data_IF_993749266733
#
_entry.id   IF_993749266733
#
_cell.length_a   1.000
_cell.length_b   1.000
_cell.length_c   1.000
_cell.angle_alpha   90.00
_cell.angle_beta   90.00
_cell.angle_gamma   90.00
#
_symmetry.space_group_name_H-M   'P 1'
#
loop_
_entity.id
_entity.type
_entity.pdbx_description
1 polymer ?
#
# COMPACT_ATOMS: atom_id res chain seq x y z
N UNK A 1 3.46 -32.52 21.56
CA UNK A 1 2.06 -31.67 21.14
C UNK A 1 1.59 -30.56 21.38
N UNK A 2 2.38 -29.83 20.16
CA UNK A 2 1.79 -28.45 19.98
C UNK A 2 0.69 -28.56 19.02
N UNK A 3 0.22 -29.49 18.09
CA UNK A 3 -0.19 -29.13 17.36
C UNK A 3 -1.71 -29.98 17.35
N UNK A 4 -2.70 -29.48 17.93
CA UNK A 4 -3.72 -29.82 17.86
C UNK A 4 -5.00 -28.38 18.36
N UNK A 5 -4.78 -27.64 18.70
CA UNK A 5 -5.07 -26.01 19.18
C UNK A 5 -5.27 -24.80 18.30
N UNK A 6 -3.73 -25.15 17.39
CA UNK A 6 -3.81 -23.82 16.11
C UNK A 6 -5.54 -23.52 15.74
N UNK A 7 -6.09 -24.78 15.00
CA UNK A 7 -6.99 -24.59 14.19
C UNK A 7 -8.28 -24.37 14.98
N UNK A 8 -8.02 -24.19 16.17
CA UNK A 8 -9.42 -23.79 17.26
C UNK A 8 -8.60 -22.15 17.66
N UNK A 9 -7.89 -21.38 17.05
CA UNK A 9 -7.75 -20.04 17.18
C UNK A 9 -8.61 -19.28 16.73
N UNK A 10 -9.29 -18.63 17.25
CA UNK A 10 -10.02 -17.45 16.68
C UNK A 10 -8.85 -15.69 16.17
N UNK A 11 -9.63 -15.16 15.43
CA UNK A 11 -8.74 -14.21 14.71
C UNK A 11 -8.71 -12.97 15.70
N UNK A 12 -7.59 -12.48 15.51
CA UNK A 12 -6.79 -11.59 16.31
C UNK A 12 -7.70 -10.12 16.54
N UNK A 13 -8.84 -9.58 15.41
CA UNK A 13 -9.60 -8.56 15.14
C UNK A 13 -8.87 -7.56 14.13
N UNK A 14 -9.03 -5.98 14.49
CA UNK A 14 -8.88 -5.34 13.44
C UNK A 14 -7.44 -4.93 14.15
N UNK A 15 -6.80 -4.88 14.78
CA UNK A 15 -5.48 -4.72 15.21
C UNK A 15 -4.51 -5.61 16.23
N UNK A 16 -3.46 -5.57 15.95
CA UNK A 16 -2.18 -5.72 16.60
C UNK A 16 -1.07 -5.10 17.32
N UNK A 17 -0.95 -5.80 19.04
CA UNK A 17 -0.37 -5.00 19.80
C UNK A 17 1.14 -5.12 19.62
N UNK A 18 1.84 -4.18 20.06
CA UNK A 18 3.76 -4.77 19.79
C UNK A 18 4.21 -5.70 21.03
N UNK A 19 2.97 -6.05 21.69
CA UNK A 19 3.26 -7.45 22.86
C UNK A 19 2.53 -8.66 22.50
N UNK A 20 2.10 -8.56 21.05
CA UNK A 20 1.48 -9.75 20.72
C UNK A 20 2.69 -11.14 20.29
N UNK A 21 2.26 -11.90 20.11
CA UNK A 21 3.15 -12.93 20.07
C UNK A 21 2.49 -13.57 19.12
N UNK A 22 3.17 -13.77 17.76
CA UNK A 22 3.13 -14.68 16.58
C UNK A 22 3.91 -16.11 17.13
N UNK A 23 2.66 -16.88 16.40
CA UNK A 23 3.29 -18.89 16.77
C UNK A 23 4.53 -18.70 15.32
N UNK A 24 5.63 -18.95 15.41
CA UNK A 24 6.31 -19.18 14.43
C UNK A 24 6.96 -20.88 14.35
N UNK A 25 5.90 -21.59 13.34
CA UNK A 25 6.15 -22.90 13.34
C UNK A 25 7.49 -23.17 12.59
N UNK A 26 8.26 -23.88 13.02
CA UNK A 26 9.71 -24.13 12.31
C UNK A 26 9.70 -25.60 10.73
N UNK A 27 10.64 -25.40 10.02
CA UNK A 27 9.73 -26.27 8.81
C UNK A 27 9.98 -27.62 9.22
N UNK A 28 9.16 -28.73 8.00
CA UNK A 28 8.44 -29.90 8.53
C UNK A 28 9.74 -30.72 8.03
N UNK A 29 11.02 -30.38 8.29
CA UNK A 29 12.09 -31.89 7.92
C UNK A 29 12.66 -32.74 9.06
N UNK A 30 11.49 -32.16 10.35
CA UNK A 30 12.08 -32.94 11.69
C UNK A 30 10.72 -32.56 12.29
N UNK A 31 10.74 -32.98 13.72
CA UNK A 31 9.26 -32.55 14.66
C UNK A 31 9.49 -30.84 14.98
N UNK A 32 8.34 -29.96 14.71
CA UNK A 32 7.92 -28.89 14.67
C UNK A 32 8.21 -28.36 16.39
N UNK A 33 9.88 -27.09 16.43
CA UNK A 33 9.10 -26.75 17.72
C UNK A 33 8.90 -25.55 17.34
N UNK A 34 7.96 -25.14 18.24
CA UNK A 34 7.23 -24.22 18.25
C UNK A 34 8.16 -22.78 18.85
N UNK A 35 8.57 -22.13 17.97
CA UNK A 35 8.71 -20.63 18.34
C UNK A 35 8.04 -19.55 18.79
N UNK A 36 8.12 -18.66 19.41
CA UNK A 36 7.67 -17.12 19.76
C UNK A 36 8.30 -16.05 19.34
N UNK A 37 7.79 -15.37 18.60
CA UNK A 37 8.07 -14.26 18.20
C UNK A 37 7.67 -12.40 18.51
N UNK A 38 7.73 -12.14 19.25
CA UNK A 38 6.85 -10.81 19.37
C UNK A 38 6.71 -9.88 17.81
N UNK A 39 5.61 -8.97 17.91
CA UNK A 39 5.14 -7.89 16.51
C UNK A 39 6.48 -7.01 16.76
N UNK A 40 7.16 -6.45 17.59
CA UNK A 40 7.83 -5.60 17.76
C UNK A 40 9.45 -5.86 17.13
N UNK A 41 9.54 -7.26 17.06
CA UNK A 41 10.47 -8.31 16.40
C UNK A 41 10.68 -8.20 15.40
N UNK A 42 9.30 -9.06 14.74
CA UNK A 42 9.22 -8.95 13.16
C UNK A 42 9.20 -7.81 12.54
N UNK A 43 8.29 -6.28 12.72
CA UNK A 43 8.03 -4.72 12.32
C UNK A 43 9.74 -4.74 12.40
N UNK A 44 10.54 -4.15 13.38
CA UNK A 44 11.99 -4.17 13.61
C UNK A 44 13.07 -4.68 13.36
N UNK A 45 13.33 -5.84 12.64
CA UNK A 45 14.70 -6.50 12.34
C UNK A 45 14.23 -6.94 11.10
N UNK A 46 13.85 -6.31 9.72
CA UNK A 46 13.76 -7.41 8.23
C UNK A 46 14.90 -7.81 8.02
N UNK A 47 15.09 -8.97 7.63
CA UNK A 47 16.21 -9.42 7.24
C UNK A 47 16.41 -9.38 5.94
N UNK A 48 15.44 -8.78 5.35
CA UNK A 48 15.51 -8.52 3.37
C UNK A 48 14.61 -7.24 3.40
N UNK A 49 14.27 -7.01 2.12
CA UNK A 49 14.14 -6.22 1.53
C UNK A 49 12.21 -6.18 1.96
N UNK A 50 11.97 -5.45 1.83
CA UNK A 50 10.25 -4.99 2.15
C UNK A 50 9.88 -5.49 1.28
N UNK A 51 8.72 -6.73 0.53
CA UNK A 51 8.30 -6.78 -0.69
C UNK A 51 7.19 -6.79 -0.68
N UNK A 52 5.92 -6.17 -1.56
CA UNK A 52 4.71 -6.40 -1.33
C UNK A 52 4.65 -8.15 -2.43
N UNK A 53 3.65 -9.00 -2.15
CA UNK A 53 2.97 -9.95 -2.47
C UNK A 53 2.25 -9.67 -3.57
N UNK A 54 1.21 -8.31 -2.98
CA UNK A 54 -0.05 -8.04 -4.21
C UNK A 54 0.45 -7.90 -5.37
N UNK A 55 -0.22 -8.05 -6.20
CA UNK A 55 -0.27 -7.62 -7.92
C UNK A 55 -0.43 -6.41 -7.84
N UNK A 56 0.28 -5.07 -8.62
CA UNK A 56 -0.17 -3.55 -8.19
C UNK A 56 -1.49 -3.41 -9.41
N UNK A 57 -2.18 -2.50 -8.63
CA UNK A 57 -2.82 -1.84 -9.30
C UNK A 57 -2.67 -1.42 -10.92
N UNK A 58 -3.29 -2.10 -11.68
CA UNK A 58 -3.27 -1.16 -13.16
C UNK A 58 -4.05 -0.68 -13.56
N UNK A 59 -3.59 0.86 -13.60
CA UNK A 59 -4.33 1.77 -13.82
C UNK A 59 -4.32 1.98 -15.18
N UNK A 60 -4.99 2.73 -16.20
CA UNK A 60 -4.78 2.13 -17.73
C UNK A 60 -5.83 3.59 -18.57
N UNK A 61 -5.57 3.89 -19.91
CA UNK A 61 -6.39 4.82 -19.94
C UNK A 61 -8.23 4.59 -19.93
N UNK A 62 -8.60 3.71 -19.93
CA UNK A 62 -10.56 3.37 -19.37
C UNK A 62 -10.68 3.26 -18.02
N UNK A 63 -9.12 3.43 -16.92
CA UNK A 63 -10.05 3.32 -15.64
C UNK A 63 -10.12 5.03 -15.04
N UNK A 64 -11.11 4.97 -14.01
CA UNK A 64 -11.76 6.28 -12.96
C UNK A 64 -10.95 6.15 -11.93
N UNK A 65 -9.97 5.14 -11.00
CA UNK A 65 -10.05 4.45 -9.78
C UNK A 65 -8.87 4.63 -9.76
N UNK A 66 -8.28 5.42 -8.81
CA UNK A 66 -7.01 4.46 -8.12
C UNK A 66 -7.63 3.37 -7.12
N UNK A 67 -6.97 2.70 -7.16
CA UNK A 67 -7.23 1.64 -5.87
C UNK A 67 -6.85 1.96 -4.26
N UNK A 68 -7.54 1.87 -3.11
CA UNK A 68 -6.80 1.67 -1.64
C UNK A 68 -6.13 0.68 -1.42
N UNK A 69 -6.25 -0.66 -2.18
CA UNK A 69 -6.41 -1.91 -1.44
C UNK A 69 -4.74 -2.55 -2.03
N UNK A 70 -4.30 -2.10 -2.89
CA UNK A 70 -2.94 -2.35 -3.83
C UNK A 70 -1.92 -1.41 -3.11
N UNK A 71 -0.90 -1.31 -2.49
CA UNK A 71 0.57 -0.83 -2.14
C UNK A 71 1.03 0.38 -3.49
N UNK A 72 0.95 -0.65 -4.50
CA UNK A 72 1.40 -0.39 -5.99
C UNK A 72 0.58 0.36 -6.90
N UNK A 73 0.52 1.18 -7.00
CA UNK A 73 -0.10 1.56 -8.35
C UNK A 73 0.50 1.75 -9.83
N UNK A 74 0.72 1.71 -10.80
CA UNK A 74 0.77 1.62 -12.20
C UNK A 74 -0.19 2.13 -12.70
N UNK A 75 0.40 3.38 -13.11
CA UNK A 75 -0.59 4.55 -14.36
C UNK A 75 0.02 4.42 -15.78
N UNK A 76 -0.93 3.77 -17.24
CA UNK A 76 -0.31 4.13 -18.76
C UNK A 76 -1.73 4.85 -19.02
N UNK A 77 -1.14 6.12 -19.22
CA UNK A 77 -2.18 6.88 -20.08
C UNK A 77 -2.02 6.54 -21.40
N UNK A 78 -3.84 7.49 -22.01
CA UNK A 78 -3.99 7.11 -23.29
C UNK A 78 -3.57 8.58 -24.08
N UNK A 79 -3.99 8.96 -25.01
CA UNK A 79 -3.96 10.29 -25.95
C UNK A 79 -4.65 11.30 -25.27
N UNK A 80 -5.77 11.02 -24.34
CA UNK A 80 -6.45 11.89 -23.82
C UNK A 80 -6.25 11.89 -22.60
N UNK A 81 -6.70 12.97 -21.55
CA UNK A 81 -6.14 12.99 -20.49
C UNK A 81 -6.89 12.47 -19.43
N UNK A 82 -6.67 11.75 -18.53
CA UNK A 82 -6.97 10.19 -17.74
C UNK A 82 -7.63 11.24 -16.40
N UNK A 83 -8.54 11.12 -16.14
CA UNK A 83 -9.18 11.79 -14.50
C UNK A 83 -9.27 10.85 -13.46
N UNK A 84 -8.80 10.34 -12.45
CA UNK A 84 -8.65 9.32 -11.55
C UNK A 84 -9.35 10.26 -10.23
N UNK A 85 -9.83 9.37 -9.53
CA UNK A 85 -10.15 9.11 -7.87
C UNK A 85 -9.45 8.63 -7.23
N UNK A 86 -9.43 9.00 -6.23
CA UNK A 86 -8.73 7.83 -4.68
C UNK A 86 -9.12 8.41 -3.54
N UNK A 87 -10.02 6.98 -2.95
CA UNK A 87 -10.25 7.21 -1.66
C UNK A 87 -9.76 7.38 -0.78
N UNK A 88 -10.47 7.49 0.48
CA UNK A 88 -9.13 7.62 1.92
C UNK A 88 -8.88 6.19 1.98
N UNK A 89 -7.96 6.49 2.23
CA UNK A 89 -6.73 4.45 2.92
C UNK A 89 -7.90 4.31 4.00
N UNK A 90 -7.52 2.95 4.26
CA UNK A 90 -8.19 1.94 5.00
C UNK A 90 -7.58 2.08 6.26
N UNK A 91 -6.30 2.32 6.64
CA UNK A 91 -5.85 2.31 8.01
C UNK A 91 -4.70 3.21 7.84
N UNK A 92 -4.49 3.88 9.33
CA UNK A 92 -3.26 5.44 9.61
C UNK A 92 -2.19 4.77 9.45
N UNK A 93 -1.66 5.35 9.09
CA UNK A 93 0.00 4.81 8.09
C UNK A 93 0.00 3.97 7.20
N UNK A 94 -0.91 4.04 6.53
CA UNK A 94 -1.00 3.60 5.30
C UNK A 94 0.15 4.33 3.98
N UNK A 95 0.39 3.21 3.38
CA UNK A 95 1.59 3.80 2.37
C UNK A 95 1.21 3.09 1.30
N UNK A 96 1.18 4.49 -0.42
CA UNK A 96 0.94 3.93 -1.60
C UNK A 96 1.99 4.92 -2.31
N UNK A 97 2.08 3.91 -3.34
CA UNK A 97 3.10 4.15 -4.29
C UNK A 97 2.55 4.02 -5.40
N UNK A 98 2.68 5.47 -6.30
CA UNK A 98 2.10 5.51 -7.73
C UNK A 98 3.13 6.03 -8.76
N UNK A 99 3.20 5.47 -9.71
CA UNK A 99 4.59 5.58 -10.99
C UNK A 99 3.12 5.84 -12.10
N UNK A 100 3.88 6.58 -13.19
CA UNK A 100 3.57 6.43 -14.29
C UNK A 100 4.62 5.60 -15.03
N UNK A 101 4.04 4.49 -15.96
CA UNK A 101 4.78 4.11 -16.76
C UNK A 101 4.47 4.25 -18.12
N UNK A 102 3.69 4.56 -18.56
CA UNK A 102 3.73 4.97 -20.09
C UNK A 102 2.56 6.15 -19.95
N UNK A 103 3.42 6.33 -20.85
CA UNK A 103 2.45 7.98 -21.25
C UNK A 103 2.07 8.06 -23.14
N UNK A 104 0.68 8.01 -22.84
CA UNK A 104 0.20 8.46 -24.03
C UNK A 104 0.31 9.46 -24.79
N UNK A 105 0.51 10.45 -23.90
CA UNK A 105 0.29 11.94 -24.35
C UNK A 105 -0.91 12.83 -23.40
N UNK A 106 -1.90 11.86 -22.94
CA UNK A 106 -2.40 12.60 -21.46
C UNK A 106 -2.40 12.36 -20.74
N UNK A 107 -2.13 13.59 -19.82
CA UNK A 107 -1.71 13.88 -18.19
C UNK A 107 -3.15 12.89 -17.33
N UNK A 108 -2.17 12.18 -16.66
CA UNK A 108 -3.16 11.42 -15.44
C UNK A 108 -3.23 12.49 -13.91
N UNK A 109 -4.51 12.70 -13.63
CA UNK A 109 -5.01 13.90 -12.70
C UNK A 109 -5.85 12.82 -11.59
N UNK A 110 -4.99 12.42 -10.86
CA UNK A 110 -5.82 11.36 -9.34
C UNK A 110 -6.54 12.93 -8.95
N UNK A 111 -7.57 12.84 -8.44
CA UNK A 111 -8.12 13.18 -7.29
C UNK A 111 -8.55 12.86 -6.12
N UNK A 112 -7.78 12.91 -4.63
CA UNK A 112 -8.29 11.99 -4.08
C UNK A 112 -9.50 12.47 -2.84
N UNK A 113 -9.79 12.07 -2.33
CA UNK A 113 -11.28 12.02 -1.29
C UNK A 113 -10.83 13.68 -0.01
N UNK A 114 -9.46 13.01 0.04
CA UNK A 114 -8.62 14.31 1.29
C UNK A 114 -7.23 14.33 0.93
N UNK A 115 -6.57 15.16 0.30
CA UNK A 115 -5.57 15.30 0.14
C UNK A 115 -4.70 16.70 0.67
N UNK A 116 -3.87 16.38 1.73
CA UNK A 116 -3.65 17.51 2.72
C UNK A 116 -2.56 18.71 1.58
N UNK A 117 -3.38 19.65 1.80
CA UNK A 117 -2.81 21.17 1.04
C UNK A 117 -2.96 21.47 -0.24
N UNK A 118 -3.27 20.16 -0.72
CA UNK A 118 -3.75 20.24 -2.28
C UNK A 118 -4.99 19.59 -2.74
N UNK A 119 -5.43 19.54 -3.77
CA UNK A 119 -6.32 18.85 -4.28
C UNK A 119 -6.42 17.52 -4.92
N UNK A 120 -5.01 17.79 -6.05
CA UNK A 120 -5.08 16.89 -7.11
C UNK A 120 -3.27 16.66 -7.09
N UNK A 121 -3.27 15.51 -7.92
CA UNK A 121 -1.93 15.20 -8.12
C UNK A 121 -1.64 14.83 -9.73
N UNK A 122 -1.09 15.64 -10.24
CA UNK A 122 -0.87 15.40 -11.78
C UNK A 122 0.41 14.54 -12.22
N UNK A 123 0.26 13.27 -13.20
CA UNK A 123 1.24 12.63 -13.87
C UNK A 123 1.12 13.04 -15.55
N UNK A 124 2.19 13.80 -15.99
CA UNK A 124 2.51 13.65 -17.43
C UNK A 124 3.25 13.01 -18.19
N UNK A 125 4.26 12.48 -17.67
CA UNK A 125 5.34 12.11 -18.78
C UNK A 125 5.60 10.54 -17.47
N UNK A 126 6.24 9.60 -18.15
CA UNK A 126 7.14 8.54 -17.86
C UNK A 126 8.07 8.59 -17.02
N UNK A 127 7.91 8.15 -15.78
CA UNK A 127 8.32 8.00 -14.49
C UNK A 127 8.07 9.31 -13.12
N UNK A 128 7.23 9.68 -13.94
CA UNK A 128 6.72 10.87 -13.13
C UNK A 128 5.84 9.36 -11.69
N UNK A 129 6.06 9.87 -10.52
CA UNK A 129 5.72 9.07 -9.42
C UNK A 129 5.57 10.12 -8.26
N UNK A 130 4.11 9.53 -7.06
CA UNK A 130 4.48 10.12 -5.60
C UNK A 130 4.46 8.88 -4.83
N UNK A 131 4.61 9.37 -3.52
CA UNK A 131 4.84 8.33 -2.46
C UNK A 131 3.87 9.13 -1.33
N UNK A 132 2.70 8.32 -1.05
CA UNK A 132 1.37 9.02 -0.15
C UNK A 132 1.43 8.22 0.67
N UNK A 133 1.28 8.95 1.97
CA UNK A 133 1.15 8.31 3.46
C UNK A 133 -0.36 8.72 3.98
N UNK A 134 -1.44 7.56 4.10
CA UNK A 134 -2.36 8.28 5.14
C UNK A 134 -2.13 8.40 6.55
N UNK A 135 -2.87 9.80 6.77
CA UNK A 135 -2.79 10.21 8.11
C UNK A 135 -3.86 9.62 9.08
N UNK A 136 -5.08 10.50 8.50
CA UNK A 136 -6.27 9.35 9.17
C UNK A 136 -7.52 10.26 8.18
N UNK A 137 -8.69 10.45 8.79
CA UNK A 137 -9.64 10.35 8.10
C UNK A 137 -10.25 11.88 7.19
N UNK A 138 -9.68 13.00 9.17
CA UNK A 138 -9.53 14.17 9.17
C UNK A 138 -8.65 15.27 7.92
N UNK A 139 -7.16 14.77 8.15
CA UNK A 139 -6.03 14.94 7.49
C UNK A 139 -5.73 13.89 5.89
N UNK A 140 -6.41 12.93 5.65
CA UNK A 140 -6.26 12.32 4.67
C UNK A 140 -5.00 12.13 3.97
N UNK A 141 -5.18 11.74 2.82
CA UNK A 141 -3.42 11.53 2.53
C UNK A 141 -2.44 12.77 2.17
N UNK A 142 -1.54 12.68 2.88
CA UNK A 142 0.01 13.35 2.68
C UNK A 142 1.10 12.98 1.25
N UNK A 143 0.98 13.80 0.91
CA UNK A 143 2.27 13.77 -0.38
C UNK A 143 3.81 13.42 0.32
N UNK A 144 4.42 12.41 0.91
CA UNK A 144 5.38 13.19 1.39
C UNK A 144 6.70 12.73 0.44
N UNK A 145 6.28 12.34 -0.75
CA UNK A 145 7.34 11.95 -1.96
C UNK A 145 6.92 12.66 -3.59
N UNK A 146 7.77 13.29 -4.28
CA UNK A 146 6.97 13.05 -5.85
C UNK A 146 8.30 13.15 -6.42
N UNK A 147 8.11 12.71 -7.34
CA UNK A 147 9.32 12.78 -9.00
C UNK A 147 8.29 13.50 -10.24
N UNK A 148 8.63 14.73 -10.65
CA UNK A 148 7.89 15.03 -11.70
C UNK A 148 6.23 15.61 -11.39
N UNK A 149 5.33 14.81 -10.34
CA UNK A 149 4.19 15.36 -10.41
C UNK A 149 4.23 16.81 -10.39
N UNK A 150 3.20 16.83 -10.67
CA UNK A 150 2.43 18.46 -10.59
C UNK A 150 1.20 18.30 -9.40
N UNK A 151 1.39 18.93 -8.20
CA UNK A 151 0.48 18.68 -7.32
C UNK A 151 -0.29 20.42 -7.19
N UNK A 152 -1.88 20.73 -6.96
CA UNK A 152 -2.53 21.92 -7.32
C UNK A 152 -3.80 21.24 -5.97
#
# INVERSE_FOLDING_TARGET
MADKKITALTDIGTGIGATDIWMVVDGIGGTPTNKKMTVSKFTGYFPSYLGFSQAPDTVTSASTVVDVTSAITTIASGASALGLTLANGTSEGQIKFISMITDGGGTATITPANLLGNSTIALADVGDSCTLLYLNSTSGWAVISNNGCALA
#
